data_IF_287552787472
#
_entry.id   IF_287552787472
#
_cell.length_a   1.000
_cell.length_b   1.000
_cell.length_c   1.000
_cell.angle_alpha   90.00
_cell.angle_beta   90.00
_cell.angle_gamma   90.00
#
_symmetry.space_group_name_H-M   'P 1'
#
loop_
_entity.id
_entity.type
_entity.pdbx_description
1 polymer ?
#
# COMPACT_ATOMS: atom_id res chain seq x y z
N UNK A 1 -27.02 -15.66 -48.75
CA UNK A 1 -25.59 -16.35 -48.24
C UNK A 1 -24.58 -14.92 -47.27
N UNK A 2 -24.49 -13.70 -48.63
CA UNK A 2 -23.52 -12.60 -48.24
C UNK A 2 -23.95 -11.99 -47.21
N UNK A 3 -25.21 -11.53 -47.19
CA UNK A 3 -26.00 -11.19 -46.00
C UNK A 3 -25.42 -11.54 -44.66
N UNK A 4 -25.51 -13.13 -44.45
CA UNK A 4 -25.67 -13.59 -42.83
C UNK A 4 -24.27 -13.67 -42.75
N UNK A 5 -23.26 -14.04 -43.34
CA UNK A 5 -21.86 -13.79 -43.36
C UNK A 5 -21.18 -12.58 -42.57
N UNK A 6 -21.79 -11.81 -43.52
CA UNK A 6 -21.45 -10.16 -42.91
C UNK A 6 -22.00 -9.96 -41.48
N UNK A 7 -23.60 -10.49 -40.87
CA UNK A 7 -23.71 -10.61 -39.84
C UNK A 7 -23.19 -11.25 -38.81
N UNK A 8 -22.62 -12.36 -38.99
CA UNK A 8 -21.77 -13.49 -38.47
C UNK A 8 -20.39 -12.70 -38.25
N UNK A 9 -19.77 -12.10 -38.99
CA UNK A 9 -18.76 -11.33 -38.89
C UNK A 9 -18.62 -10.32 -37.73
N UNK A 10 -19.88 -9.49 -37.82
CA UNK A 10 -19.89 -8.09 -37.01
C UNK A 10 -19.90 -9.05 -35.75
N UNK A 11 -20.94 -9.76 -35.65
CA UNK A 11 -20.91 -10.09 -34.20
C UNK A 11 -19.83 -10.86 -33.29
N UNK A 12 -18.74 -11.50 -34.34
CA UNK A 12 -17.40 -12.08 -33.44
C UNK A 12 -16.77 -10.97 -33.22
N UNK A 13 -16.67 -10.04 -34.16
CA UNK A 13 -15.73 -8.69 -33.62
C UNK A 13 -16.49 -8.02 -32.60
N UNK A 14 -17.76 -7.73 -32.11
CA UNK A 14 -18.05 -7.16 -30.89
C UNK A 14 -17.67 -8.21 -29.77
N UNK A 15 -17.80 -9.28 -30.02
CA UNK A 15 -17.47 -10.24 -28.75
C UNK A 15 -16.04 -10.36 -28.37
N UNK A 16 -14.98 -9.83 -29.50
CA UNK A 16 -13.49 -9.79 -28.98
C UNK A 16 -13.30 -8.53 -28.62
N UNK A 17 -14.00 -7.35 -28.38
CA UNK A 17 -14.18 -6.50 -27.45
C UNK A 17 -14.22 -6.30 -26.27
N UNK A 18 -14.77 -7.23 -25.75
CA UNK A 18 -15.22 -7.53 -24.34
C UNK A 18 -14.38 -7.77 -23.46
N UNK A 19 -13.26 -8.41 -23.95
CA UNK A 19 -12.23 -9.17 -23.16
C UNK A 19 -10.95 -8.22 -22.99
N UNK A 20 -11.02 -7.24 -23.52
CA UNK A 20 -9.70 -5.95 -22.82
C UNK A 20 -10.00 -5.35 -21.69
N UNK A 21 -10.53 -5.71 -21.03
CA UNK A 21 -10.44 -5.68 -19.19
C UNK A 21 -9.32 -6.66 -19.00
N UNK A 22 -8.17 -5.20 -18.64
CA UNK A 22 -6.84 -6.20 -18.39
C UNK A 22 -7.31 -6.35 -17.11
N UNK A 23 -6.45 -7.83 -16.64
CA UNK A 23 -7.25 -9.00 -15.50
C UNK A 23 -5.97 -8.07 -14.62
N UNK A 24 -7.17 -6.87 -13.46
CA UNK A 24 -6.62 -6.64 -12.16
C UNK A 24 -6.31 -7.13 -11.61
N UNK A 25 -5.06 -7.45 -11.26
CA UNK A 25 -4.82 -8.84 -10.24
C UNK A 25 -5.76 -8.74 -9.05
N UNK A 26 -6.77 -8.82 -8.67
CA UNK A 26 -7.58 -8.89 -7.70
C UNK A 26 -6.66 -9.33 -6.57
N UNK A 27 -6.93 -8.11 -5.34
CA UNK A 27 -6.36 -8.22 -4.08
C UNK A 27 -7.37 -9.31 -3.54
N UNK A 28 -6.57 -10.43 -2.31
CA UNK A 28 -6.79 -11.42 -1.71
C UNK A 28 -7.51 -11.15 -0.64
N UNK A 29 -8.41 -11.72 -0.30
CA UNK A 29 -9.25 -11.24 1.25
C UNK A 29 -8.21 -12.55 2.53
N UNK A 30 -7.32 -11.49 2.89
CA UNK A 30 -6.70 -12.00 4.42
C UNK A 30 -5.98 -10.25 4.88
N UNK A 31 -5.13 -10.91 6.28
CA UNK A 31 -4.36 -9.80 6.99
C UNK A 31 -2.89 -10.16 5.87
N UNK A 32 -2.20 -8.60 5.14
CA UNK A 32 -0.95 -8.82 4.99
C UNK A 32 -0.05 -7.84 5.56
N UNK A 33 1.61 -8.04 5.83
CA UNK A 33 2.34 -7.29 6.58
C UNK A 33 3.94 -6.98 6.18
N UNK A 34 3.69 -5.60 5.74
CA UNK A 34 5.48 -5.82 5.04
C UNK A 34 5.87 -5.14 6.17
N UNK A 35 6.99 -5.02 6.57
CA UNK A 35 8.06 -4.15 7.90
C UNK A 35 9.50 -4.44 6.88
N UNK A 36 10.04 -3.31 6.83
CA UNK A 36 11.59 -3.11 6.68
C UNK A 36 12.46 -4.20 7.67
N UNK A 37 13.46 -4.72 6.56
CA UNK A 37 14.63 -5.72 7.53
C UNK A 37 15.36 -4.87 8.52
N UNK A 38 15.72 -3.63 8.67
CA UNK A 38 16.33 -3.20 9.42
C UNK A 38 15.97 -1.83 10.16
N UNK A 39 16.51 -1.88 11.26
CA UNK A 39 16.02 -0.27 12.16
C UNK A 39 16.56 0.57 11.65
N UNK A 40 16.11 1.81 11.52
CA UNK A 40 16.41 3.13 11.31
C UNK A 40 16.57 4.17 12.20
N UNK A 41 17.21 4.36 12.83
CA UNK A 41 17.36 5.61 13.65
C UNK A 41 16.51 5.53 14.99
N UNK A 42 16.19 3.68 15.02
CA UNK A 42 15.85 3.22 16.54
C UNK A 42 14.27 2.55 16.39
N UNK A 43 13.52 3.13 14.85
CA UNK A 43 13.25 2.61 14.36
C UNK A 43 13.01 1.38 13.48
N UNK A 44 11.72 0.54 13.17
CA UNK A 44 11.81 -0.42 12.22
C UNK A 44 9.57 -0.42 11.71
N UNK A 45 9.80 0.25 10.87
CA UNK A 45 8.38 0.56 10.02
C UNK A 45 8.24 -0.57 9.45
N UNK A 46 6.74 -0.65 9.66
CA UNK A 46 5.83 -1.83 8.76
C UNK A 46 4.62 -0.98 8.60
N UNK A 47 3.85 -1.92 7.37
CA UNK A 47 2.60 -1.65 6.99
C UNK A 47 1.87 -2.92 6.92
N UNK A 48 0.77 -2.88 7.47
CA UNK A 48 -0.30 -3.89 7.22
C UNK A 48 -1.60 -3.64 6.66
N UNK A 49 -2.37 -4.33 6.27
CA UNK A 49 -3.39 -4.06 5.72
C UNK A 49 -4.41 -5.30 5.53
N UNK A 50 -5.34 -4.99 5.72
CA UNK A 50 -6.79 -6.04 5.85
C UNK A 50 -7.42 -5.82 4.28
N UNK A 51 -7.78 -6.68 3.71
CA UNK A 51 -8.46 -6.84 2.50
C UNK A 51 -9.60 -7.96 2.72
N UNK A 52 -10.64 -7.27 2.42
CA UNK A 52 -11.86 -8.13 2.38
C UNK A 52 -12.97 -7.96 1.25
N UNK A 53 -13.28 -8.66 0.58
CA UNK A 53 -13.92 -9.02 -0.94
C UNK A 53 -13.31 -8.27 -1.92
N UNK A 54 -12.58 -8.46 -1.65
CA UNK A 54 -11.22 -8.02 -2.97
C UNK A 54 -10.86 -6.22 -2.78
N UNK A 55 -11.00 -5.70 -1.59
CA UNK A 55 -10.85 -4.49 -1.23
C UNK A 55 -10.16 -4.31 -0.19
N UNK A 56 -9.25 -3.41 0.21
CA UNK A 56 -8.56 -2.95 1.32
C UNK A 56 -9.50 -2.25 2.34
N UNK A 57 -9.54 -2.74 3.25
CA UNK A 57 -11.02 -2.17 4.28
C UNK A 57 -9.99 -1.21 5.33
N UNK A 58 -8.82 -1.73 5.69
CA UNK A 58 -7.92 -1.27 6.98
C UNK A 58 -6.69 -1.24 6.31
N UNK A 59 -5.85 -0.10 6.98
CA UNK A 59 -4.54 -0.24 6.73
C UNK A 59 -3.86 0.67 8.25
N UNK A 60 -2.95 0.13 8.71
CA UNK A 60 -1.86 0.43 9.68
C UNK A 60 -0.72 0.81 9.27
N UNK A 61 -0.04 1.97 9.26
CA UNK A 61 0.92 2.16 8.78
C UNK A 61 1.59 3.19 10.28
N UNK A 62 2.87 2.33 10.92
CA UNK A 62 3.77 2.63 11.76
C UNK A 62 5.06 2.04 11.90
N UNK A 63 5.91 2.58 12.97
CA UNK A 63 7.46 1.76 13.43
C UNK A 63 7.52 1.47 14.99
N UNK A 64 8.24 0.58 15.14
CA UNK A 64 8.04 0.24 16.06
C UNK A 64 9.56 0.22 16.79
N UNK A 65 10.09 -0.10 17.77
CA UNK A 65 11.60 0.05 18.48
C UNK A 65 11.74 -1.36 18.69
N UNK A 66 13.17 -1.53 19.32
CA UNK A 66 13.70 -2.83 19.58
C UNK A 66 12.81 -3.49 20.65
N UNK A 67 11.93 -3.15 21.58
CA UNK A 67 11.24 -3.66 23.02
C UNK A 67 9.78 -3.82 21.96
N UNK A 68 9.02 -2.92 20.47
CA UNK A 68 8.22 -3.47 20.19
C UNK A 68 7.07 -1.85 20.54
N UNK A 69 7.42 -0.86 21.14
CA UNK A 69 6.93 0.48 21.46
C UNK A 69 6.74 1.23 20.28
N UNK A 70 5.21 1.94 20.33
CA UNK A 70 5.28 1.91 18.84
C UNK A 70 5.52 4.04 18.70
N UNK A 71 5.78 4.23 17.44
CA UNK A 71 6.50 5.43 17.08
C UNK A 71 5.70 6.86 17.82
N UNK A 72 4.51 6.44 17.37
CA UNK A 72 3.06 7.52 17.09
C UNK A 72 2.42 7.19 18.74
N UNK A 73 3.06 6.58 19.90
CA UNK A 73 2.88 6.78 21.31
C UNK A 73 3.99 7.37 21.42
N UNK A 74 5.09 7.47 21.02
CA UNK A 74 6.13 8.23 21.62
C UNK A 74 5.94 9.85 21.57
N UNK A 75 5.27 10.29 22.45
CA UNK A 75 4.82 12.03 22.55
C UNK A 75 5.86 12.69 22.90
N UNK A 76 7.24 12.72 23.67
CA UNK A 76 7.85 12.95 23.82
C UNK A 76 9.04 13.25 22.22
N UNK A 77 9.21 12.33 21.77
CA UNK A 77 9.59 11.91 20.33
C UNK A 77 8.69 12.92 19.23
N UNK A 78 7.66 12.63 19.19
CA UNK A 78 6.11 13.46 18.87
C UNK A 78 6.41 15.48 18.87
N UNK A 79 6.72 15.45 19.75
CA UNK A 79 6.21 16.69 20.22
C UNK A 79 8.08 17.50 19.92
N UNK A 80 8.91 16.72 19.47
CA UNK A 80 10.62 17.35 18.95
C UNK A 80 10.69 17.02 17.87
N UNK A 81 9.94 16.10 16.87
CA UNK A 81 9.64 16.04 15.40
C UNK A 81 8.62 17.12 14.87
N UNK A 82 7.70 17.72 15.83
CA UNK A 82 6.85 18.78 15.28
C UNK A 82 7.69 20.20 15.37
N UNK A 83 8.65 20.36 16.32
CA UNK A 83 9.35 21.40 16.32
C UNK A 83 10.20 21.51 15.45
N UNK A 84 11.17 20.65 14.92
CA UNK A 84 12.28 20.79 13.69
C UNK A 84 11.04 20.43 12.86
N UNK A 85 10.42 20.05 12.29
CA UNK A 85 10.17 19.60 10.92
C UNK A 85 8.55 19.60 10.71
N UNK A 86 8.12 20.07 11.61
CA UNK A 86 6.31 20.53 11.30
C UNK A 86 5.79 19.67 10.99
N UNK A 87 5.57 18.10 11.34
CA UNK A 87 5.19 17.10 10.96
C UNK A 87 4.98 16.21 12.41
N UNK A 88 4.70 15.18 12.66
CA UNK A 88 5.20 14.51 13.29
C UNK A 88 4.05 12.86 13.49
N UNK A 89 4.78 11.81 13.97
CA UNK A 89 4.44 10.12 13.65
C UNK A 89 3.16 9.88 13.29
N UNK A 90 2.04 10.62 14.51
CA UNK A 90 1.01 10.20 14.36
C UNK A 90 0.03 11.27 13.01
N UNK A 91 0.46 11.86 12.98
CA UNK A 91 0.13 13.02 11.74
C UNK A 91 0.22 12.20 10.24
N UNK A 92 1.91 12.17 9.95
CA UNK A 92 1.86 11.36 8.79
C UNK A 92 1.71 10.16 8.67
N UNK A 93 1.71 9.29 9.54
CA UNK A 93 1.55 7.73 9.38
C UNK A 93 -0.17 7.56 9.16
N UNK A 94 -1.31 8.35 9.84
CA UNK A 94 -2.37 8.60 9.41
C UNK A 94 -2.78 8.93 7.93
N UNK A 95 -1.82 10.08 7.81
CA UNK A 95 -1.94 10.25 6.28
C UNK A 95 -1.43 9.61 5.37
N UNK A 96 -0.44 8.92 5.21
CA UNK A 96 -0.31 8.00 4.35
C UNK A 96 -1.15 6.91 4.43
N UNK A 97 -1.40 6.05 4.98
CA UNK A 97 -2.76 4.76 5.34
C UNK A 97 -3.61 5.32 5.03
N UNK A 98 -4.08 6.85 5.10
CA UNK A 98 -5.48 6.75 4.35
C UNK A 98 -5.38 7.40 3.09
N UNK A 99 -4.68 7.86 2.50
CA UNK A 99 -4.18 7.60 0.53
C UNK A 99 -4.30 6.47 0.65
N UNK A 100 -3.17 5.19 0.87
CA UNK A 100 -3.63 4.15 0.20
C UNK A 100 -4.66 3.24 0.87
N UNK A 101 -5.93 3.68 1.70
CA UNK A 101 -6.98 3.28 1.84
C UNK A 101 -7.94 4.14 0.25
N UNK A 102 -7.63 5.07 0.87
CA UNK A 102 -8.97 5.56 -0.61
C UNK A 102 -8.25 5.25 -2.05
N UNK A 103 -6.95 5.37 -2.12
CA UNK A 103 -6.67 4.28 -3.73
C UNK A 103 -6.58 2.99 -3.82
N UNK A 104 -7.38 2.20 -2.83
CA UNK A 104 -7.02 1.07 -3.13
C UNK A 104 -5.87 0.36 -3.21
N UNK A 105 -4.41 0.71 -3.35
CA UNK A 105 -3.37 0.45 -3.68
C UNK A 105 -3.36 1.46 -4.71
N UNK A 106 -3.59 1.91 -5.71
CA UNK A 106 -3.70 2.56 -6.77
C UNK A 106 -3.48 4.06 -6.47
N UNK A 107 -2.69 4.75 -7.59
CA UNK A 107 -2.69 6.36 -7.56
C UNK A 107 -1.04 6.70 -7.09
N UNK A 108 -1.05 7.83 -6.69
CA UNK A 108 0.55 8.99 -6.08
C UNK A 108 -0.34 9.10 -4.74
N UNK A 109 0.66 8.55 -4.27
CA UNK A 109 0.36 9.12 -2.35
C UNK A 109 1.72 10.09 -2.46
N UNK A 110 0.88 11.51 -1.91
CA UNK A 110 1.52 12.58 -1.68
C UNK A 110 2.02 12.79 -0.40
N UNK A 111 3.38 13.44 -0.61
CA UNK A 111 4.57 13.56 0.80
C UNK A 111 3.95 14.81 1.67
N UNK A 112 3.98 14.32 3.29
CA UNK A 112 4.20 15.44 3.90
C UNK A 112 5.17 15.99 3.83
N UNK A 113 5.41 17.67 3.63
CA UNK A 113 6.90 18.25 4.31
C UNK A 113 6.92 18.30 5.55
N UNK A 114 8.56 17.65 6.05
CA UNK A 114 9.34 17.52 7.32
C UNK A 114 8.92 15.69 7.20
N UNK A 115 8.19 14.60 6.35
CA UNK A 115 8.09 13.53 6.57
C UNK A 115 8.81 12.43 5.05
N UNK A 116 9.49 12.85 4.38
CA UNK A 116 10.29 12.98 3.20
C UNK A 116 10.22 11.19 3.29
N UNK A 117 11.30 11.24 4.47
CA UNK A 117 11.84 10.06 4.29
C UNK A 117 11.00 8.60 4.94
N UNK A 118 10.01 8.87 5.43
CA UNK A 118 8.95 8.30 5.93
C UNK A 118 7.77 8.04 4.84
N UNK A 119 7.89 8.97 3.66
CA UNK A 119 7.22 9.13 2.87
C UNK A 119 8.10 7.87 1.93
N UNK A 120 9.14 7.46 1.31
CA UNK A 120 9.73 6.87 0.34
C UNK A 120 9.52 5.76 1.41
N UNK A 121 9.67 5.43 2.52
CA UNK A 121 9.75 3.90 3.16
C UNK A 121 8.32 3.43 3.02
N UNK A 122 7.04 4.39 3.63
CA UNK A 122 5.71 4.24 2.80
C UNK A 122 5.50 3.27 1.61
N UNK A 123 6.39 4.11 0.63
CA UNK A 123 5.93 3.79 -0.78
C UNK A 123 6.73 2.16 -1.21
N UNK A 124 7.87 1.87 -0.29
CA UNK A 124 8.36 0.66 -0.58
C UNK A 124 7.41 -0.41 0.27
N UNK A 125 6.84 -0.37 1.68
CA UNK A 125 6.30 -1.02 2.29
C UNK A 125 4.63 -1.26 1.53
N UNK A 126 4.22 -0.53 1.01
CA UNK A 126 3.16 -0.56 0.30
C UNK A 126 3.01 -1.32 -0.92
N UNK A 127 4.00 -1.53 -1.65
CA UNK A 127 4.44 -2.51 -2.79
C UNK A 127 4.60 -3.51 -2.56
N UNK A 128 5.31 -3.68 -1.20
CA UNK A 128 5.59 -5.14 -0.89
C UNK A 128 3.86 -5.66 -0.30
N UNK A 129 3.48 -5.01 0.13
CA UNK A 129 2.37 -5.29 1.38
C UNK A 129 1.12 -5.62 -0.15
N UNK A 130 1.23 -4.91 -0.86
CA UNK A 130 0.10 -4.81 -2.13
C UNK A 130 0.80 -6.53 -2.84
N UNK A 131 1.87 -6.72 -3.28
CA UNK A 131 2.06 -7.83 -3.94
C UNK A 131 1.97 -8.83 -3.23
N UNK A 132 2.02 -8.98 -1.84
CA UNK A 132 1.68 -10.53 -0.97
C UNK A 132 0.12 -10.48 -1.06
N UNK A 133 -0.80 -9.35 -1.02
CA UNK A 133 -2.31 -8.82 -1.04
C UNK A 133 -2.62 -9.88 -2.19
N UNK A 134 -1.94 -9.54 -3.57
CA UNK A 134 -2.01 -10.02 -5.11
C UNK A 134 -1.94 -11.92 -4.97
N UNK A 135 -0.82 -11.87 -4.50
CA UNK A 135 -0.44 -13.57 -4.20
C UNK A 135 -0.98 -14.38 -3.52
N UNK A 136 -2.03 -13.72 -2.44
CA UNK A 136 -2.41 -14.31 -0.91
C UNK A 136 -1.64 -14.97 -0.11
N UNK A 137 -0.59 -14.41 -0.33
CA UNK A 137 0.65 -14.97 0.74
C UNK A 137 0.92 -13.93 2.11
N UNK A 138 -0.04 -14.77 3.01
CA UNK A 138 0.00 -13.90 4.45
C UNK A 138 1.42 -13.80 5.07
N UNK A 139 2.78 -14.13 4.76
CA UNK A 139 3.70 -14.38 5.32
C UNK A 139 4.13 -12.64 5.48
N UNK A 140 4.81 -12.33 6.73
CA UNK A 140 5.36 -11.18 6.31
C UNK A 140 6.53 -11.09 5.47
N UNK A 141 6.63 -10.17 4.73
CA UNK A 141 6.98 -9.43 3.75
C UNK A 141 8.30 -8.38 3.99
N UNK A 142 9.65 -8.60 4.17
CA UNK A 142 10.86 -7.91 4.44
C UNK A 142 11.12 -7.35 3.51
N UNK A 143 11.37 -5.73 3.35
CA UNK A 143 11.81 -4.69 2.40
C UNK A 143 13.28 -4.29 2.88
N UNK A 144 14.00 -3.97 1.75
CA UNK A 144 15.45 -3.44 1.83
C UNK A 144 15.44 -2.21 1.79
N UNK A 145 15.87 -0.82 2.30
CA UNK A 145 16.01 0.39 1.56
C UNK A 145 17.40 0.24 0.29
N UNK A 146 18.31 -0.84 0.11
CA UNK A 146 19.45 -1.05 -0.61
C UNK A 146 18.81 -1.66 -1.93
N UNK A 147 18.03 -0.76 -2.89
CA UNK A 147 17.69 -0.72 -3.92
C UNK A 147 18.23 0.19 -4.72
#
# INVERSE_FOLDING_TARGET
MKRIFAILAGMLLLVSLLTACGSRTQLQDGYYTAQMSEFSHGWKEYITILVKGGSIISVEYNAENASGFIKSWDNAYMQNMLHVNGTYPNEYTRYYAGQLLEGQGEGRIDAITGATSSHGTFQMLAQGVLEQARKGDSSIVFVDTNH
#
